data_IF_479540951379
#
_entry.id   IF_479540951379
#
_cell.length_a   1.000
_cell.length_b   1.000
_cell.length_c   1.000
_cell.angle_alpha   90.00
_cell.angle_beta   90.00
_cell.angle_gamma   90.00
#
_symmetry.space_group_name_H-M   'P 1'
#
loop_
_entity.id
_entity.type
_entity.pdbx_description
1 polymer ?
#
# COMPACT_ATOMS: atom_id res chain seq x y z
N UNK A 1 -36.08 34.71 -62.48
CA UNK A 1 -36.04 33.75 -61.34
C UNK A 1 -35.21 34.53 -60.28
N UNK A 2 -36.06 35.02 -59.48
CA UNK A 2 -35.59 36.03 -58.27
C UNK A 2 -35.12 35.18 -56.89
N UNK A 3 -33.75 35.56 -56.99
CA UNK A 3 -33.01 34.57 -55.83
C UNK A 3 -33.40 35.36 -54.72
N UNK A 4 -33.66 34.76 -53.69
CA UNK A 4 -34.16 35.47 -52.32
C UNK A 4 -32.95 35.61 -51.44
N UNK A 5 -33.05 36.35 -50.85
CA UNK A 5 -31.36 36.89 -50.06
C UNK A 5 -31.67 36.11 -48.33
N UNK A 6 -30.26 35.47 -48.33
CA UNK A 6 -30.56 35.07 -47.31
C UNK A 6 -30.93 35.67 -45.74
N UNK A 7 -32.16 35.50 -45.39
CA UNK A 7 -32.39 36.42 -44.08
C UNK A 7 -31.00 35.81 -42.99
N UNK A 8 -30.48 37.78 -42.86
CA UNK A 8 -29.46 38.03 -41.00
C UNK A 8 -30.25 37.98 -40.45
N UNK A 9 -29.88 36.88 -39.41
CA UNK A 9 -29.96 36.61 -38.20
C UNK A 9 -30.08 38.11 -37.31
N UNK A 10 -30.77 38.57 -36.38
CA UNK A 10 -30.56 39.87 -35.80
C UNK A 10 -29.17 39.57 -34.39
N UNK A 11 -27.88 40.74 -34.24
CA UNK A 11 -27.47 40.36 -33.46
C UNK A 11 -27.53 39.73 -31.59
N UNK A 12 -28.94 40.04 -31.34
CA UNK A 12 -29.46 39.39 -30.59
C UNK A 12 -30.09 38.07 -30.31
N UNK A 13 -30.34 37.60 -31.63
CA UNK A 13 -30.75 36.16 -31.91
C UNK A 13 -28.85 35.38 -32.01
N UNK A 14 -28.23 35.83 -32.30
CA UNK A 14 -26.82 35.24 -32.57
C UNK A 14 -26.34 35.10 -31.45
N UNK A 15 -26.17 35.79 -30.88
CA UNK A 15 -25.87 35.75 -29.29
C UNK A 15 -26.18 34.89 -28.32
N UNK A 16 -27.31 35.05 -28.82
CA UNK A 16 -28.62 33.72 -28.07
C UNK A 16 -28.26 31.90 -27.92
N UNK A 17 -27.91 32.07 -29.99
CA UNK A 17 -27.48 30.82 -30.20
C UNK A 17 -26.37 30.48 -30.01
N UNK A 18 -24.99 31.32 -29.70
CA UNK A 18 -24.01 31.46 -29.52
C UNK A 18 -23.60 30.89 -27.63
N UNK A 19 -24.79 30.85 -27.45
CA UNK A 19 -25.06 31.08 -25.45
C UNK A 19 -25.64 29.55 -25.81
N UNK A 20 -26.21 28.96 -26.26
CA UNK A 20 -26.89 27.92 -25.93
C UNK A 20 -26.08 26.79 -26.13
N UNK A 21 -25.04 27.08 -27.37
CA UNK A 21 -24.22 26.19 -28.72
C UNK A 21 -22.61 25.97 -27.00
N UNK A 22 -22.55 27.25 -26.30
CA UNK A 22 -21.72 27.18 -26.00
C UNK A 22 -22.08 26.11 -24.11
N UNK A 23 -23.22 26.75 -23.57
CA UNK A 23 -23.64 25.31 -22.72
C UNK A 23 -23.84 24.11 -22.87
N UNK A 24 -24.62 23.69 -24.03
CA UNK A 24 -24.44 22.58 -24.49
C UNK A 24 -22.85 21.84 -24.98
N UNK A 25 -21.84 22.82 -25.51
CA UNK A 25 -20.50 22.25 -25.01
C UNK A 25 -19.62 22.43 -23.55
N UNK A 26 -19.88 23.12 -23.01
CA UNK A 26 -19.72 22.73 -21.06
C UNK A 26 -20.27 21.18 -21.05
N UNK A 27 -21.63 21.33 -21.17
CA UNK A 27 -22.74 20.35 -20.75
C UNK A 27 -21.87 18.28 -21.01
N UNK A 28 -21.30 18.82 -22.59
CA UNK A 28 -20.69 17.77 -23.07
C UNK A 28 -19.31 17.19 -22.89
N UNK A 29 -18.90 18.23 -22.09
CA UNK A 29 -17.32 17.86 -21.25
C UNK A 29 -17.38 17.62 -20.13
N UNK A 30 -18.50 17.93 -19.26
CA UNK A 30 -18.78 17.70 -18.41
C UNK A 30 -19.16 16.45 -17.94
N UNK A 31 -19.95 15.66 -19.37
CA UNK A 31 -20.33 14.31 -19.28
C UNK A 31 -19.01 13.90 -19.16
N UNK A 32 -18.15 14.12 -20.64
CA UNK A 32 -17.16 13.15 -20.92
C UNK A 32 -16.31 13.08 -19.76
N UNK A 33 -16.35 13.81 -18.60
CA UNK A 33 -15.35 13.88 -17.79
C UNK A 33 -15.79 12.72 -16.50
N UNK A 34 -17.15 13.03 -16.31
CA UNK A 34 -18.20 12.19 -15.39
C UNK A 34 -17.76 10.60 -15.98
N UNK A 35 -17.51 10.68 -17.29
CA UNK A 35 -17.83 9.03 -17.97
C UNK A 35 -16.47 8.44 -18.00
N UNK A 36 -15.44 9.72 -18.15
CA UNK A 36 -14.15 8.89 -17.70
C UNK A 36 -13.66 8.64 -16.41
N UNK A 37 -14.38 9.16 -15.23
CA UNK A 37 -14.28 8.71 -13.78
C UNK A 37 -15.01 7.51 -13.74
N UNK A 38 -15.86 7.66 -13.98
CA UNK A 38 -17.24 6.21 -14.18
C UNK A 38 -16.18 5.24 -14.61
N UNK A 39 -15.71 5.47 -15.81
CA UNK A 39 -15.09 4.22 -16.60
C UNK A 39 -13.64 3.66 -15.51
N UNK A 40 -12.76 4.81 -15.03
CA UNK A 40 -11.64 4.55 -14.82
C UNK A 40 -12.15 3.41 -13.38
N UNK A 41 -13.10 4.04 -12.88
CA UNK A 41 -13.41 3.16 -11.56
C UNK A 41 -14.25 1.92 -11.46
N UNK A 42 -14.83 1.68 -12.78
CA UNK A 42 -15.22 0.06 -13.44
C UNK A 42 -13.72 -0.50 -13.75
N UNK A 43 -12.85 -0.32 -14.53
CA UNK A 43 -11.62 -0.72 -15.18
C UNK A 43 -10.36 -1.18 -13.63
N UNK A 44 -11.14 -0.33 -12.46
CA UNK A 44 -9.69 -0.65 -11.15
C UNK A 44 -10.40 -2.00 -10.63
N UNK A 45 -11.92 -1.84 -10.48
CA UNK A 45 -12.31 -3.15 -9.79
C UNK A 45 -12.76 -4.36 -10.64
N UNK A 46 -12.09 -4.05 -12.39
CA UNK A 46 -12.54 -5.15 -13.25
C UNK A 46 -10.72 -6.03 -13.35
N UNK A 47 -9.29 -5.09 -12.68
CA UNK A 47 -8.38 -5.27 -12.89
C UNK A 47 -8.03 -6.70 -11.79
N UNK A 48 -8.94 -6.86 -11.25
CA UNK A 48 -8.08 -7.83 -10.20
C UNK A 48 -8.28 -9.16 -10.74
N UNK A 49 -7.27 -9.85 -10.59
CA UNK A 49 -7.39 -11.62 -11.24
C UNK A 49 -8.52 -12.56 -10.86
N UNK A 50 -9.35 -12.67 -12.13
CA UNK A 50 -10.73 -13.02 -11.73
C UNK A 50 -10.11 -14.58 -11.45
N UNK A 51 -10.76 -14.97 -10.63
CA UNK A 51 -11.35 -16.39 -10.33
C UNK A 51 -10.80 -17.45 -8.90
N UNK A 52 -10.09 -16.33 -7.90
CA UNK A 52 -9.11 -17.01 -6.61
C UNK A 52 -10.66 -15.96 -5.22
N UNK A 53 -11.15 -16.93 -4.45
CA UNK A 53 -11.58 -16.31 -3.68
C UNK A 53 -10.69 -16.12 -2.65
N UNK A 54 -10.53 -14.85 -1.91
CA UNK A 54 -9.39 -14.44 -1.66
C UNK A 54 -9.94 -14.12 0.17
N UNK A 55 -9.13 -14.59 1.42
CA UNK A 55 -9.22 -14.66 2.76
C UNK A 55 -9.12 -13.61 3.20
N UNK A 56 -9.81 -12.64 3.12
CA UNK A 56 -9.60 -11.03 3.64
C UNK A 56 -11.16 -10.43 4.16
N UNK A 57 -10.55 -9.67 5.28
CA UNK A 57 -11.24 -8.30 5.68
C UNK A 57 -11.16 -7.10 5.05
N UNK A 58 -11.56 -6.18 4.66
CA UNK A 58 -11.49 -5.04 4.55
C UNK A 58 -12.31 -3.72 5.82
N UNK A 59 -11.39 -3.09 6.50
CA UNK A 59 -11.68 -1.73 7.16
C UNK A 59 -10.98 -0.76 7.49
N UNK A 60 -12.24 0.20 6.96
CA UNK A 60 -11.36 1.60 7.27
C UNK A 60 -11.64 2.35 8.47
N UNK A 61 -10.41 3.00 8.97
CA UNK A 61 -11.05 3.71 10.51
C UNK A 61 -10.56 4.80 10.23
N UNK A 62 -10.92 5.78 10.99
CA UNK A 62 -10.28 7.35 11.36
C UNK A 62 -10.22 7.13 13.12
N UNK A 63 -8.72 7.59 13.26
CA UNK A 63 -8.09 7.77 14.37
C UNK A 63 -8.35 8.97 15.52
N UNK A 64 -8.68 8.69 16.35
CA UNK A 64 -8.89 10.51 17.44
C UNK A 64 -7.62 11.42 16.65
N UNK A 65 -6.17 11.21 16.56
CA UNK A 65 -5.69 11.78 16.35
C UNK A 65 -5.76 12.61 14.41
N UNK A 66 -7.20 12.14 13.98
CA UNK A 66 -7.24 12.32 12.51
C UNK A 66 -6.52 11.67 11.65
N UNK A 67 -5.86 10.53 11.79
CA UNK A 67 -5.47 9.85 11.13
C UNK A 67 -6.27 8.88 10.36
N UNK A 68 -6.54 8.73 8.94
CA UNK A 68 -7.50 7.55 8.37
C UNK A 68 -6.98 6.70 7.48
N UNK A 69 -6.85 5.63 7.96
CA UNK A 69 -6.38 4.07 7.97
C UNK A 69 -7.11 3.06 7.14
N UNK A 70 -6.57 2.49 5.99
CA UNK A 70 -7.09 1.73 5.45
C UNK A 70 -6.82 0.38 5.81
N UNK A 71 -7.46 -0.83 6.47
CA UNK A 71 -6.37 -2.31 7.08
C UNK A 71 -7.69 -3.65 5.86
N UNK A 72 -6.27 -4.26 5.52
CA UNK A 72 -6.64 -5.86 5.59
C UNK A 72 -6.48 -6.87 6.37
N UNK A 73 -6.81 -7.52 6.64
CA UNK A 73 -6.97 -8.05 7.76
C UNK A 73 -7.21 -10.07 7.16
N UNK A 74 -5.75 -10.34 7.59
CA UNK A 74 -5.56 -11.78 7.07
C UNK A 74 -5.26 -13.06 7.65
N UNK A 75 -4.65 -13.81 7.04
CA UNK A 75 -4.02 -15.02 7.89
C UNK A 75 -2.83 -15.07 7.37
N UNK A 76 -1.83 -14.94 7.95
CA UNK A 76 -0.37 -14.90 7.10
C UNK A 76 0.59 -16.07 6.23
N UNK A 77 -0.77 -16.99 6.33
CA UNK A 77 -0.14 -18.26 5.69
C UNK A 77 -0.95 -18.02 3.89
N UNK A 78 -1.71 -17.14 4.15
CA UNK A 78 -2.99 -16.35 2.77
C UNK A 78 -1.93 -15.26 2.04
N UNK A 79 -1.07 -14.68 2.68
CA UNK A 79 0.36 -14.06 2.21
C UNK A 79 1.55 -14.71 1.01
N UNK A 80 1.88 -14.17 0.40
CA UNK A 80 3.04 -14.22 -0.34
C UNK A 80 3.59 -12.97 -0.18
N UNK A 81 5.22 -12.41 -0.65
CA UNK A 81 5.96 -11.16 -1.08
C UNK A 81 5.70 -11.63 -2.53
N UNK A 82 6.41 -10.06 -3.48
CA UNK A 82 6.01 -10.49 -4.84
C UNK A 82 6.43 -9.03 -5.46
N UNK A 83 7.78 -9.36 -6.26
CA UNK A 83 8.10 -8.08 -7.07
C UNK A 83 7.36 -8.08 -8.44
N UNK A 84 6.54 -6.53 -8.18
CA UNK A 84 5.70 -6.25 -9.44
C UNK A 84 6.25 -4.87 -10.33
N UNK A 85 7.40 -4.46 -10.22
CA UNK A 85 7.74 -2.68 -10.37
C UNK A 85 6.66 -2.03 -11.19
N UNK A 86 5.81 -1.95 -10.42
CA UNK A 86 4.65 -1.14 -10.75
C UNK A 86 3.86 -0.64 -9.75
N UNK A 87 2.68 0.14 -10.02
CA UNK A 87 1.67 0.95 -9.40
C UNK A 87 0.76 -0.19 -8.49
N UNK A 88 0.80 -0.46 -7.30
CA UNK A 88 -0.25 -2.19 -6.98
C UNK A 88 -1.41 -2.27 -7.60
N UNK A 89 -2.40 -0.70 -7.79
CA UNK A 89 -3.43 -0.29 -8.23
C UNK A 89 -3.44 -1.02 -9.88
N UNK A 90 -2.54 -0.74 -10.16
CA UNK A 90 -2.41 -1.22 -11.34
C UNK A 90 -2.30 -2.62 -12.26
N UNK A 91 -1.93 -3.60 -10.58
CA UNK A 91 -1.47 -4.75 -10.54
C UNK A 91 -2.40 -5.65 -10.38
N UNK A 92 -3.46 -5.34 -10.70
CA UNK A 92 -4.68 -6.78 -10.39
C UNK A 92 -4.61 -7.29 -9.16
N UNK A 93 -3.55 -7.37 -8.24
CA UNK A 93 -3.67 -7.81 -7.18
C UNK A 93 -3.87 -7.55 -6.12
N UNK A 94 -4.60 -8.15 -5.12
CA UNK A 94 -4.58 -7.71 -3.83
C UNK A 94 -4.01 -7.89 -2.63
N UNK A 95 -2.78 -6.51 -2.17
CA UNK A 95 -1.84 -6.39 -1.17
C UNK A 95 -1.42 -4.51 -0.69
N UNK A 96 -0.63 -4.91 -0.51
CA UNK A 96 -0.12 -3.59 -0.06
C UNK A 96 1.37 -3.35 -0.49
N UNK A 97 2.12 -1.82 -0.55
CA UNK A 97 3.71 -1.87 -0.92
C UNK A 97 4.12 -2.63 -0.06
N UNK A 98 5.42 -3.58 -0.22
CA UNK A 98 6.40 -3.92 0.43
C UNK A 98 7.56 -3.21 0.96
N UNK A 99 8.84 -3.02 1.29
CA UNK A 99 9.87 -2.93 2.01
C UNK A 99 10.46 -1.62 1.27
N UNK A 100 11.39 -1.32 1.86
CA UNK A 100 12.21 -0.10 1.31
C UNK A 100 12.89 -0.28 0.51
N UNK A 101 12.92 0.44 -1.24
CA UNK A 101 13.53 0.18 -2.44
C UNK A 101 14.62 1.40 -2.74
N UNK A 102 15.13 1.18 -3.87
CA UNK A 102 15.67 2.62 -4.55
C UNK A 102 16.32 1.83 -6.04
N UNK A 103 15.46 2.92 -6.85
CA UNK A 103 15.41 2.54 -8.29
C UNK A 103 14.15 1.27 -8.39
N UNK A 104 15.36 0.04 -9.09
CA UNK A 104 14.60 -1.26 -9.00
C UNK A 104 15.53 -2.35 -7.91
N UNK A 105 16.08 -1.64 -7.16
CA UNK A 105 17.02 -2.56 -5.89
C UNK A 105 15.63 -2.67 -4.25
N UNK A 106 16.06 -3.74 -3.86
CA UNK A 106 15.11 -3.85 -2.90
C UNK A 106 16.19 -3.49 -1.59
N UNK A 107 16.21 -2.69 -0.68
CA UNK A 107 16.86 -2.14 0.21
C UNK A 107 16.57 -2.95 1.29
N UNK A 108 15.15 -3.91 1.94
CA UNK A 108 14.70 -4.51 2.61
C UNK A 108 14.85 -5.99 2.11
N UNK A 109 14.73 -6.99 3.29
CA UNK A 109 14.64 -7.95 3.34
C UNK A 109 13.37 -8.17 2.65
N UNK A 110 13.31 -9.12 1.98
CA UNK A 110 11.69 -9.76 0.82
C UNK A 110 12.61 -11.08 0.68
N UNK A 111 11.68 -12.11 1.57
CA UNK A 111 12.27 -13.50 1.29
C UNK A 111 10.78 -14.40 1.33
N UNK A 112 10.82 -15.63 0.33
CA UNK A 112 9.95 -16.58 0.79
C UNK A 112 10.96 -17.92 0.74
N UNK A 113 10.40 -18.54 1.52
CA UNK A 113 10.65 -20.08 1.43
C UNK A 113 12.48 -20.10 0.94
N UNK A 114 13.60 -19.06 1.44
CA UNK A 114 14.60 -18.92 1.69
C UNK A 114 15.22 -18.05 0.43
N UNK A 115 14.28 -17.81 -0.46
CA UNK A 115 14.82 -17.61 -2.10
C UNK A 115 14.30 -15.52 -1.65
N UNK A 116 15.40 -15.14 -2.10
CA UNK A 116 15.10 -13.82 -2.37
C UNK A 116 14.00 -13.36 -3.55
N UNK A 117 13.01 -12.63 -3.26
CA UNK A 117 11.59 -11.71 -4.04
C UNK A 117 12.39 -11.38 -5.51
N UNK A 118 13.46 -10.58 -5.27
CA UNK A 118 13.90 -9.83 -6.71
C UNK A 118 14.77 -10.62 -6.98
N UNK A 119 14.73 -10.81 -8.62
CA UNK A 119 15.52 -12.00 -9.28
C UNK A 119 16.95 -12.49 -9.41
N UNK A 120 18.32 -11.69 -8.43
CA UNK A 120 19.54 -12.12 -8.63
C UNK A 120 19.67 -12.50 -7.03
N UNK A 121 20.25 -13.74 -7.21
CA UNK A 121 20.33 -14.05 -5.21
C UNK A 121 21.79 -13.92 -5.23
N UNK A 122 21.78 -13.32 -3.91
CA UNK A 122 23.09 -13.09 -3.58
C UNK A 122 23.72 -11.97 -3.98
N UNK A 123 23.37 -11.03 -5.02
CA UNK A 123 23.19 -9.58 -5.14
C UNK A 123 22.99 -8.69 -4.35
N UNK A 124 23.29 -7.24 -4.10
CA UNK A 124 22.37 -6.36 -3.75
C UNK A 124 20.90 -5.43 -4.14
N UNK A 125 20.47 -5.71 -3.28
CA UNK A 125 18.74 -5.24 -3.69
C UNK A 125 17.78 -6.70 -4.08
N UNK A 126 18.35 -7.47 -3.60
CA UNK A 126 17.52 -8.43 -4.53
C UNK A 126 16.30 -8.96 -2.94
N UNK A 127 16.62 -7.98 -2.01
CA UNK A 127 15.47 -9.00 -0.94
C UNK A 127 16.39 -9.69 0.17
N UNK A 128 17.56 -9.77 -0.04
CA UNK A 128 18.50 -10.90 0.95
C UNK A 128 18.73 -10.07 2.47
N UNK A 129 19.26 -8.96 2.30
CA UNK A 129 19.32 -8.00 3.45
C UNK A 129 18.53 -6.89 3.42
N UNK A 130 18.86 -6.01 5.23
CA UNK A 130 18.30 -4.46 5.32
C UNK A 130 19.43 -4.17 5.25
N UNK A 131 19.68 -3.00 3.41
CA UNK A 131 20.78 -2.21 3.48
C UNK A 131 21.29 -0.89 4.54
N UNK A 132 22.82 -1.37 5.09
CA UNK A 132 23.43 -0.58 5.85
C UNK A 132 23.12 -0.83 7.20
N UNK A 133 22.12 -0.88 7.87
CA UNK A 133 21.25 -1.03 9.47
C UNK A 133 20.61 -2.30 9.58
N UNK A 134 20.99 -3.40 10.73
CA UNK A 134 19.85 -4.20 11.17
C UNK A 134 18.48 -3.35 11.49
N UNK A 135 17.31 -4.12 11.10
CA UNK A 135 16.14 -3.28 11.07
C UNK A 135 15.36 -4.29 11.13
N UNK A 136 14.14 -4.01 11.92
CA UNK A 136 13.12 -5.22 12.27
C UNK A 136 12.10 -5.57 11.07
N UNK A 137 11.97 -7.07 10.88
CA UNK A 137 11.86 -8.09 9.91
C UNK A 137 10.98 -8.38 10.54
N UNK A 138 9.45 -8.63 9.60
CA UNK A 138 8.35 -9.45 10.34
C UNK A 138 8.46 -10.96 9.37
N UNK A 139 8.20 -12.19 10.51
CA UNK A 139 8.90 -13.30 9.70
C UNK A 139 7.30 -14.01 10.24
N UNK A 140 6.92 -15.02 9.36
CA UNK A 140 5.84 -16.04 9.37
C UNK A 140 6.72 -17.24 9.22
N UNK A 141 6.69 -17.94 10.31
CA UNK A 141 7.44 -19.27 10.25
C UNK A 141 6.36 -20.15 10.24
N UNK A 142 6.18 -20.48 9.18
CA UNK A 142 4.49 -21.72 8.41
C UNK A 142 4.85 -23.49 8.93
N UNK A 143 5.83 -23.62 9.90
CA UNK A 143 6.39 -24.51 10.69
C UNK A 143 5.71 -24.64 11.69
N UNK A 144 5.54 -23.52 12.78
CA UNK A 144 4.88 -23.19 14.08
C UNK A 144 3.44 -22.19 13.55
N UNK A 145 3.29 -21.40 12.40
CA UNK A 145 2.37 -20.88 12.24
C UNK A 145 2.27 -19.61 13.20
N UNK A 146 3.49 -18.92 13.30
CA UNK A 146 3.73 -17.66 14.05
C UNK A 146 4.22 -16.89 13.62
N UNK A 147 3.63 -15.21 13.65
CA UNK A 147 4.57 -14.48 13.56
C UNK A 147 5.42 -13.95 14.56
N UNK A 148 6.64 -12.88 14.26
CA UNK A 148 7.55 -12.44 15.29
C UNK A 148 8.31 -11.28 14.58
N UNK A 149 8.63 -10.34 15.19
CA UNK A 149 9.73 -8.81 14.73
C UNK A 149 10.97 -9.34 15.00
N UNK A 150 12.16 -9.90 13.63
CA UNK A 150 13.11 -9.88 14.24
C UNK A 150 14.25 -8.63 13.55
N UNK A 151 14.96 -8.32 14.57
CA UNK A 151 16.03 -7.43 13.89
C UNK A 151 17.15 -8.00 13.48
N UNK A 152 17.19 -7.64 12.26
CA UNK A 152 18.34 -8.36 11.52
C UNK A 152 19.05 -7.99 10.43
N UNK A 153 19.98 -7.87 9.99
CA UNK A 153 20.90 -7.65 8.79
C UNK A 153 20.79 -7.85 7.52
N UNK A 154 20.94 -9.50 7.35
CA UNK A 154 20.56 -10.30 6.25
C UNK A 154 19.53 -11.68 6.70
N UNK A 155 18.81 -11.75 5.58
CA UNK A 155 17.73 -12.98 5.86
C UNK A 155 18.59 -13.98 6.68
N UNK A 156 19.41 -14.68 6.53
CA UNK A 156 20.37 -15.67 6.85
C UNK A 156 20.45 -15.70 8.28
N UNK A 157 20.41 -14.45 8.84
CA UNK A 157 20.25 -14.49 10.29
C UNK A 157 19.13 -14.62 11.00
N UNK A 158 17.61 -15.06 10.06
CA UNK A 158 16.49 -15.22 11.12
C UNK A 158 16.34 -16.40 11.63
N UNK A 159 15.75 -16.13 12.51
CA UNK A 159 15.31 -17.75 13.28
C UNK A 159 14.03 -18.11 12.93
N UNK A 160 13.77 -19.06 11.79
CA UNK A 160 13.02 -20.18 11.26
C UNK A 160 12.54 -21.89 11.52
N UNK A 161 11.89 -22.28 12.05
CA UNK A 161 11.93 -23.86 12.44
C UNK A 161 12.25 -24.51 10.74
N UNK A 162 11.60 -23.84 10.30
CA UNK A 162 11.78 -24.64 8.42
C UNK A 162 11.48 -23.82 7.61
N UNK A 163 13.09 -24.01 6.82
CA UNK A 163 13.51 -22.59 5.86
C UNK A 163 13.01 -22.74 4.55
N UNK A 164 12.25 -23.55 3.88
CA UNK A 164 11.22 -23.87 3.07
C UNK A 164 9.71 -23.81 2.88
N UNK A 165 9.30 -23.28 4.35
CA UNK A 165 7.99 -22.70 4.30
C UNK A 165 7.76 -21.66 5.37
N UNK A 166 8.42 -20.41 4.61
CA UNK A 166 8.35 -19.32 5.42
C UNK A 166 8.31 -17.95 4.43
N UNK A 167 7.80 -16.78 4.96
CA UNK A 167 8.14 -15.67 4.46
C UNK A 167 8.55 -14.77 5.11
N UNK A 168 9.39 -13.22 5.19
CA UNK A 168 10.04 -12.55 6.16
C UNK A 168 9.81 -11.60 4.90
N UNK A 169 9.54 -9.90 5.64
CA UNK A 169 9.95 -8.73 5.15
C UNK A 169 10.10 -7.69 6.12
N UNK A 170 11.05 -6.91 5.41
CA UNK A 170 12.34 -6.35 6.17
C UNK A 170 10.92 -4.55 6.47
N UNK A 171 11.68 -4.30 7.59
CA UNK A 171 10.87 -2.44 7.74
C UNK A 171 11.76 -1.91 8.37
N UNK A 172 10.73 -1.41 9.79
CA UNK A 172 11.31 -0.40 10.69
C UNK A 172 10.80 -1.42 12.08
N UNK A 173 11.34 -1.60 13.31
CA UNK A 173 10.35 -2.35 14.31
C UNK A 173 9.24 -0.94 14.70
N UNK A 174 7.93 -1.44 15.50
CA UNK A 174 6.96 -0.71 15.87
C UNK A 174 7.38 -0.82 17.26
N UNK A 175 7.53 -2.19 17.79
CA UNK A 175 7.96 -2.75 19.47
C UNK A 175 6.30 -1.84 20.12
N UNK A 176 5.22 -2.32 19.45
CA UNK A 176 3.82 -2.27 19.87
C UNK A 176 3.48 -2.45 21.45
N UNK A 177 3.94 -3.09 22.08
CA UNK A 177 3.54 -3.61 23.31
C UNK A 177 4.94 -2.64 24.75
N UNK A 178 5.72 -1.87 23.74
CA UNK A 178 6.81 -1.38 24.63
C UNK A 178 6.86 0.43 24.40
N UNK A 179 6.43 1.39 24.94
CA UNK A 179 6.66 2.74 24.53
C UNK A 179 8.00 3.20 24.12
N UNK A 180 8.73 2.99 25.55
CA UNK A 180 10.04 3.06 25.55
C UNK A 180 10.77 2.44 24.71
N UNK A 181 10.73 1.66 24.19
CA UNK A 181 12.25 1.07 23.40
C UNK A 181 11.60 1.62 21.83
N UNK A 182 10.55 1.83 21.56
CA UNK A 182 9.87 2.34 20.32
C UNK A 182 10.55 3.16 19.46
N UNK A 183 10.71 4.36 20.14
CA UNK A 183 11.69 5.51 20.51
C UNK A 183 12.99 5.24 19.67
N UNK A 184 13.82 4.19 20.78
CA UNK A 184 15.19 4.10 21.02
C UNK A 184 15.50 3.12 19.27
N UNK A 185 14.52 1.97 19.27
CA UNK A 185 14.78 1.23 18.41
C UNK A 185 14.58 2.19 16.60
N UNK A 186 13.54 2.71 16.90
CA UNK A 186 12.81 3.74 15.36
C UNK A 186 14.83 4.75 15.22
N UNK A 187 15.40 5.29 16.15
CA UNK A 187 16.23 5.46 15.87
C UNK A 187 17.90 4.67 15.54
N UNK A 188 17.97 3.41 16.25
CA UNK A 188 18.91 2.52 16.08
C UNK A 188 18.52 2.09 14.32
N UNK A 189 17.70 1.52 13.93
CA UNK A 189 17.67 1.15 12.83
C UNK A 189 17.72 2.47 11.36
N UNK A 190 17.60 3.61 12.06
CA UNK A 190 17.75 4.44 11.09
C UNK A 190 16.64 5.01 10.13
N UNK A 191 15.48 4.46 11.25
CA UNK A 191 13.78 5.18 10.46
C UNK A 191 14.26 6.16 9.82
N UNK A 192 13.29 6.22 8.27
CA UNK A 192 13.52 7.09 7.26
C UNK A 192 12.27 8.24 7.63
N UNK A 193 12.82 9.61 7.86
CA UNK A 193 11.83 10.54 7.66
C UNK A 193 10.68 10.45 9.11
N UNK A 194 11.02 10.04 10.06
CA UNK A 194 10.74 9.65 10.77
C UNK A 194 8.92 10.93 12.01
N UNK A 195 9.74 12.13 11.58
CA UNK A 195 9.13 13.12 11.97
C UNK A 195 8.47 13.96 11.19
N UNK A 196 8.55 13.80 9.88
CA UNK A 196 7.73 14.05 8.81
C UNK A 196 6.33 13.75 8.64
N UNK A 197 5.55 14.93 8.39
CA UNK A 197 3.96 14.49 7.86
C UNK A 197 4.14 13.77 6.35
N UNK A 198 3.80 12.36 6.45
CA UNK A 198 3.88 11.32 5.27
C UNK A 198 3.05 10.52 5.34
N UNK A 199 2.31 9.74 3.92
CA UNK A 199 1.65 8.48 3.87
C UNK A 199 3.00 7.65 4.35
N UNK A 200 1.70 6.80 5.10
CA UNK A 200 2.74 5.19 5.55
C UNK A 200 2.37 3.86 5.75
N UNK A 201 2.70 3.40 5.71
CA UNK A 201 2.31 1.64 5.33
C UNK A 201 2.80 0.74 6.89
N UNK A 202 1.96 -0.14 6.79
CA UNK A 202 2.64 -1.08 7.85
C UNK A 202 2.05 -2.58 7.35
N UNK A 203 2.56 -3.46 8.48
CA UNK A 203 2.59 -4.67 8.80
C UNK A 203 2.24 -5.37 10.36
N UNK A 204 1.24 -5.47 10.78
CA UNK A 204 1.38 -5.73 12.16
C UNK A 204 0.18 -7.02 12.70
N UNK A 205 0.40 -7.51 14.04
CA UNK A 205 0.04 -8.79 13.98
C UNK A 205 -0.89 -8.60 15.16
N UNK A 206 -1.62 -9.71 15.67
CA UNK A 206 -2.57 -9.65 16.86
C UNK A 206 -2.10 -11.04 17.29
N UNK A 207 -2.96 -10.91 18.77
CA UNK A 207 -2.35 -12.66 19.55
C UNK A 207 -3.02 -14.18 19.14
N UNK A 208 -3.83 -13.88 18.20
CA UNK A 208 -4.87 -14.57 17.50
C UNK A 208 -4.09 -14.97 16.46
N UNK A 209 -2.25 -14.71 15.98
CA UNK A 209 -2.09 -14.66 14.90
C UNK A 209 -2.74 -14.14 13.42
N UNK A 210 -3.74 -13.09 13.65
CA UNK A 210 -3.89 -12.62 12.14
C UNK A 210 -3.15 -11.24 11.86
N UNK A 211 -2.64 -11.08 10.57
CA UNK A 211 -2.05 -10.00 10.04
C UNK A 211 -3.41 -8.92 9.76
N UNK A 212 -2.40 -8.15 9.70
CA UNK A 212 -2.90 -6.83 9.36
C UNK A 212 -2.13 -6.13 8.74
N UNK A 213 -2.70 -5.46 7.27
CA UNK A 213 -1.96 -4.60 6.21
C UNK A 213 -2.63 -3.58 6.04
N UNK A 214 -1.67 -2.19 6.65
CA UNK A 214 -2.21 -1.25 7.05
C UNK A 214 -1.52 -0.25 5.53
N UNK A 215 -2.82 0.90 5.51
CA UNK A 215 -2.19 1.95 4.51
C UNK A 215 -2.52 3.15 5.26
N UNK A 216 -2.34 4.95 5.56
CA UNK A 216 -2.74 5.48 6.23
C UNK A 216 -3.41 6.48 4.47
N UNK A 217 -4.47 6.91 4.69
CA UNK A 217 -4.88 7.97 3.65
C UNK A 217 -4.58 9.14 4.01
N UNK A 218 -4.29 9.85 4.99
CA UNK A 218 -3.76 10.50 5.49
C UNK A 218 -2.57 10.92 5.77
N UNK A 219 -1.42 11.85 5.87
CA UNK A 219 -0.47 12.11 6.14
C UNK A 219 -0.18 12.34 7.59
N UNK A 220 1.22 11.69 8.24
CA UNK A 220 1.21 11.78 9.62
C UNK A 220 2.82 11.42 9.66
N UNK A 221 3.23 11.92 11.38
CA UNK A 221 4.42 10.75 11.24
C UNK A 221 4.46 9.47 11.74
N UNK A 222 5.62 9.02 11.81
CA UNK A 222 5.64 7.49 12.54
C UNK A 222 4.91 7.49 14.16
N UNK A 223 5.07 8.39 14.95
CA UNK A 223 4.30 8.35 16.04
C UNK A 223 3.44 8.37 16.03
N UNK A 224 2.49 9.62 15.39
CA UNK A 224 0.57 9.77 15.22
C UNK A 224 0.36 8.39 14.18
N UNK A 225 1.08 7.85 13.26
CA UNK A 225 0.56 6.44 12.40
C UNK A 225 0.36 5.89 13.31
N UNK A 226 1.75 5.12 14.25
CA UNK A 226 1.90 4.16 14.78
C UNK A 226 0.64 4.01 16.44
N UNK A 227 0.63 5.34 17.28
CA UNK A 227 -0.75 5.76 17.54
C UNK A 227 -2.46 5.48 17.07
N UNK A 228 -1.93 5.63 15.81
CA UNK A 228 -3.48 5.73 15.16
C UNK A 228 -3.57 4.04 14.86
N UNK A 229 -2.93 3.33 14.66
CA UNK A 229 -2.77 1.91 14.82
C UNK A 229 -3.18 1.31 16.07
N UNK A 230 -2.77 1.40 17.19
CA UNK A 230 -2.70 0.95 18.62
C UNK A 230 -3.89 1.50 19.10
N UNK A 231 -4.88 2.36 18.77
CA UNK A 231 -6.12 3.10 19.18
C UNK A 231 -6.89 2.38 18.32
N UNK A 232 -6.72 1.78 16.91
CA UNK A 232 -8.11 1.76 16.14
C UNK A 232 -8.31 0.12 15.04
N UNK A 233 -7.14 -0.52 15.00
CA UNK A 233 -6.72 -1.78 14.93
C UNK A 233 -6.35 -3.04 15.98
N UNK A 234 -6.78 -3.66 15.55
CA UNK A 234 -6.80 -5.48 16.41
C UNK A 234 -7.35 -5.53 17.91
N UNK A 235 -8.40 -4.37 17.91
CA UNK A 235 -9.43 -4.29 19.65
C UNK A 235 -8.24 -4.52 20.42
N UNK A 236 -7.29 -3.90 20.66
CA UNK A 236 -6.22 -3.68 21.59
C UNK A 236 -5.18 -5.15 22.17
N UNK A 237 -5.33 -5.96 20.73
CA UNK A 237 -4.68 -7.02 21.01
C UNK A 237 -3.53 -7.31 19.68
N UNK A 238 -3.20 -6.21 19.85
CA UNK A 238 -2.04 -6.02 18.82
C UNK A 238 -0.34 -6.66 19.58
N UNK A 239 0.36 -7.19 18.92
CA UNK A 239 1.39 -8.00 19.42
C UNK A 239 2.85 -6.91 19.17
N UNK A 240 3.13 -7.40 17.77
CA UNK A 240 4.00 -6.23 17.38
C UNK A 240 3.65 -6.26 16.18
N UNK A 241 4.73 -5.62 14.70
CA UNK A 241 4.81 -4.69 13.70
C UNK A 241 5.95 -4.48 12.97
N UNK A 242 5.45 -3.96 11.75
CA UNK A 242 7.18 -3.04 11.38
C UNK A 242 6.39 -2.04 10.64
N UNK A 243 6.79 -1.15 10.42
CA UNK A 243 6.41 -0.24 9.43
C UNK A 243 7.50 -0.72 8.41
N UNK A 244 6.37 -0.22 7.00
CA UNK A 244 7.11 -0.69 5.57
C UNK A 244 7.35 0.93 4.99
N UNK A 245 7.69 0.64 3.80
CA UNK A 245 7.93 1.85 2.75
C UNK A 245 6.73 2.77 3.03
N UNK A 246 7.25 4.12 3.10
CA UNK A 246 6.02 5.29 3.16
C UNK A 246 5.88 6.11 1.95
N UNK A 247 5.68 7.49 2.08
CA UNK A 247 5.13 8.48 1.03
C UNK A 247 4.35 8.30 -0.12
N UNK A 248 4.99 8.65 -1.16
CA UNK A 248 4.34 7.96 -2.67
C UNK A 248 3.78 6.76 -2.81
N UNK A 249 5.28 5.63 -1.92
CA UNK A 249 4.85 4.65 -2.18
C UNK A 249 3.57 3.41 -0.75
N UNK A 250 3.47 4.12 -0.31
CA UNK A 250 2.32 3.97 0.73
C UNK A 250 0.77 3.71 -0.37
N UNK A 251 0.47 2.07 -1.09
CA UNK A 251 -0.42 1.76 -1.34
C UNK A 251 -0.89 0.49 -1.64
N UNK A 252 -2.12 0.46 -1.86
CA UNK A 252 -3.32 -0.23 -1.55
C UNK A 252 -4.23 -0.54 -2.31
N UNK A 253 -4.57 -2.01 -2.73
CA UNK A 253 -5.51 -2.41 -3.78
C UNK A 253 -6.56 -3.67 -3.18
N UNK A 254 -7.80 -3.48 -2.64
CA UNK A 254 -8.75 -4.50 -2.72
C UNK A 254 -9.89 -4.82 -3.39
N UNK A 255 -10.65 -5.42 -3.21
CA UNK A 255 -11.96 -5.02 -3.93
C UNK A 255 -12.71 -3.57 -3.57
N UNK A 256 -12.20 -3.20 -2.10
CA UNK A 256 -12.92 -2.21 -1.68
C UNK A 256 -12.12 -1.08 -1.73
N UNK A 257 -11.32 -0.91 -1.92
CA UNK A 257 -10.27 0.37 -2.09
C UNK A 257 -9.23 0.34 -2.85
N UNK A 258 -8.86 1.32 -3.16
CA UNK A 258 -7.48 1.37 -4.21
C UNK A 258 -6.72 2.91 -3.95
N UNK A 259 -5.86 2.68 -3.59
CA UNK A 259 -4.82 3.97 -2.99
C UNK A 259 -3.86 4.04 -3.84
N UNK A 260 -3.46 5.09 -4.56
CA UNK A 260 -2.26 4.73 -5.98
C UNK A 260 -0.81 5.47 -5.27
N UNK A 261 -0.86 6.18 -3.77
CA UNK A 261 0.16 6.33 -3.16
C UNK A 261 0.15 8.10 -4.08
N UNK A 262 1.28 8.16 -4.73
CA UNK A 262 2.20 9.46 -5.94
C UNK A 262 1.72 9.01 -7.07
N UNK A 263 1.45 7.52 -7.55
CA UNK A 263 1.33 6.95 -8.77
C UNK A 263 2.67 6.55 -9.36
N UNK A 264 3.96 6.39 -8.03
CA UNK A 264 5.16 5.63 -8.80
C UNK A 264 4.85 4.22 -8.62
N UNK A 265 6.02 3.57 -9.55
CA UNK A 265 6.20 2.55 -8.77
C UNK A 265 7.23 2.14 -7.94
N UNK A 266 6.17 0.95 -7.50
CA UNK A 266 6.81 0.25 -6.19
C UNK A 266 7.88 -0.94 -6.61
N UNK A 267 8.86 -1.34 -6.02
CA UNK A 267 9.14 -2.59 -6.98
C UNK A 267 8.80 -4.12 -5.87
N UNK A 268 8.37 -3.81 -5.17
CA UNK A 268 7.70 -4.83 -4.24
C UNK A 268 6.48 -5.01 -3.67
N UNK A 269 5.42 -5.47 -3.25
CA UNK A 269 4.29 -6.13 -2.51
C UNK A 269 4.24 -7.14 -1.50
N UNK A 270 3.41 -6.70 -0.62
CA UNK A 270 2.74 -7.86 0.15
C UNK A 270 1.08 -8.11 -0.84
N UNK A 271 0.99 -9.46 -0.71
CA UNK A 271 0.16 -9.98 -1.69
C UNK A 271 -0.96 -10.88 -1.10
N UNK A 272 -1.95 -10.46 -1.07
CA UNK A 272 -2.99 -11.94 -0.91
C UNK A 272 -2.79 -12.82 -2.12
N UNK A 273 -2.79 -14.03 -1.62
CA UNK A 273 -3.16 -15.22 -2.64
C UNK A 273 -4.22 -16.12 -1.84
N UNK A 274 -4.84 -16.47 -0.85
CA UNK A 274 -5.84 -16.86 -0.73
C UNK A 274 -6.89 -16.24 -0.26
#
# INVERSE_FOLDING_TARGET
MEMKEPARLSRKKMFAVIGILAGILIALVIMLYLMIIALGNRNEANLLEAGQALHYTYDSHNAPNGMTLHVLKTRPADVTLETINNNITLSGKVGINGGFFYGEQLLSIGVVDSIPVNKEIGSFGTGSENVKYARGTLVWDGASDLLSVQVASKASELKVKDHTRFWAQGGISMSLGDDARWVEQTVKENAPFPGDDRLRSAAVYDEAGMLYLIVSETKGTLASFREAIIQTVGEGKLVDGIFLDGDGSSQLLSSDASLPGDNRPVVQMIRIVK
#
